data_IF_309031689998
#
_entry.id   IF_309031689998
#
_cell.length_a   1.000
_cell.length_b   1.000
_cell.length_c   1.000
_cell.angle_alpha   90.00
_cell.angle_beta   90.00
_cell.angle_gamma   90.00
#
_symmetry.space_group_name_H-M   'P 1'
#
loop_
_entity.id
_entity.type
_entity.pdbx_description
1 polymer ?
#
# COMPACT_ATOMS: atom_id res chain seq x y z
N UNK A 1 28.56 33.55 -24.02
CA UNK A 1 28.50 32.07 -23.96
C UNK A 1 27.66 31.91 -22.96
N UNK A 2 25.89 31.65 -23.74
CA UNK A 2 24.94 32.00 -22.88
C UNK A 2 24.46 30.53 -22.22
N UNK A 3 24.13 30.16 -20.60
CA UNK A 3 24.28 28.88 -20.28
C UNK A 3 22.46 28.98 -20.44
N UNK A 4 21.87 28.48 -21.54
CA UNK A 4 20.25 27.87 -21.38
C UNK A 4 20.47 26.62 -20.50
N UNK A 5 19.76 27.32 -19.34
CA UNK A 5 18.55 26.76 -18.28
C UNK A 5 17.02 26.02 -18.97
N UNK A 6 16.88 24.69 -19.18
CA UNK A 6 16.09 23.96 -19.26
C UNK A 6 15.29 24.29 -18.04
N UNK A 7 14.28 25.35 -18.32
CA UNK A 7 13.29 25.19 -17.33
C UNK A 7 11.86 24.01 -17.59
N UNK A 8 11.85 22.91 -17.20
CA UNK A 8 10.87 22.25 -17.53
C UNK A 8 9.76 22.83 -16.71
N UNK A 9 8.84 23.61 -16.99
CA UNK A 9 7.89 24.60 -16.39
C UNK A 9 6.29 23.71 -16.70
N UNK A 10 6.48 22.35 -16.03
CA UNK A 10 5.57 21.67 -15.95
C UNK A 10 4.36 21.96 -14.72
N UNK A 11 3.61 23.24 -15.30
CA UNK A 11 2.47 23.05 -14.94
C UNK A 11 1.39 22.17 -14.79
N UNK A 12 1.72 21.07 -13.62
CA UNK A 12 0.82 20.38 -13.49
C UNK A 12 -0.24 20.93 -12.36
N UNK A 13 -1.34 21.28 -13.08
CA UNK A 13 -2.56 21.92 -12.22
C UNK A 13 -2.45 20.72 -10.72
N UNK A 14 -2.32 21.67 -9.46
CA UNK A 14 -2.71 20.92 -8.20
C UNK A 14 -3.43 20.30 -7.53
N UNK A 15 -4.34 19.56 -8.81
CA UNK A 15 -5.84 18.85 -8.81
C UNK A 15 -6.02 17.70 -9.87
N UNK A 16 -4.76 17.35 -10.63
CA UNK A 16 -5.61 15.74 -11.72
C UNK A 16 -5.55 15.24 -10.62
N UNK A 17 -6.81 14.75 -10.15
CA UNK A 17 -7.77 13.80 -8.73
C UNK A 17 -7.15 12.63 -9.51
N UNK A 18 -7.06 12.50 -7.98
CA UNK A 18 -6.43 10.56 -7.87
C UNK A 18 -8.11 10.17 -8.32
N UNK A 19 -8.98 10.77 -8.47
CA UNK A 19 -10.08 10.09 -8.50
C UNK A 19 -10.78 10.01 -9.80
N UNK A 20 -10.26 10.50 -10.80
CA UNK A 20 -9.75 10.60 -12.74
C UNK A 20 -8.95 9.39 -12.65
N UNK A 21 -8.35 8.37 -11.42
CA UNK A 21 -7.24 7.19 -12.02
C UNK A 21 -7.65 6.15 -11.58
N UNK A 22 -8.65 6.36 -10.38
CA UNK A 22 -9.32 5.41 -9.40
C UNK A 22 -10.47 5.41 -9.39
N UNK A 23 -11.06 4.15 -9.67
CA UNK A 23 -12.50 4.01 -9.12
C UNK A 23 -13.34 4.46 -8.17
N UNK A 24 -14.55 4.92 -8.46
CA UNK A 24 -15.38 5.74 -7.20
C UNK A 24 -15.51 4.71 -6.10
N UNK A 25 -15.85 3.27 -6.36
CA UNK A 25 -15.69 2.03 -5.71
C UNK A 25 -15.13 0.94 -6.40
N UNK A 26 -14.34 -0.03 -5.45
CA UNK A 26 -13.41 -0.72 -5.07
C UNK A 26 -13.82 -1.85 -3.69
N UNK A 27 -13.84 -3.05 -3.80
CA UNK A 27 -14.36 -3.76 -3.04
C UNK A 27 -12.79 -4.66 -2.33
N UNK A 28 -12.24 -4.48 -3.67
CA UNK A 28 -10.31 -5.45 -3.54
C UNK A 28 -9.52 -4.62 -4.01
N UNK A 29 -8.41 -4.56 -3.41
CA UNK A 29 -7.27 -3.92 -3.72
C UNK A 29 -6.45 -5.06 -3.58
N UNK A 30 -5.32 -5.44 -5.10
CA UNK A 30 -4.71 -6.28 -5.27
C UNK A 30 -3.42 -5.77 -5.60
N UNK A 31 -1.97 -5.91 -4.84
CA UNK A 31 -0.92 -5.70 -4.75
C UNK A 31 0.28 -6.98 -5.08
N UNK A 32 0.87 -6.77 -6.21
CA UNK A 32 1.95 -7.58 -6.74
C UNK A 32 3.37 -7.13 -6.75
N UNK A 33 3.71 -8.22 -6.09
CA UNK A 33 5.56 -7.33 -5.63
C UNK A 33 6.08 -8.04 -4.39
N UNK A 34 7.79 -7.46 -4.55
CA UNK A 34 8.38 -8.59 -3.49
C UNK A 34 8.65 -7.48 -2.21
N UNK A 35 8.70 -6.03 -2.42
CA UNK A 35 9.18 -5.69 -1.74
C UNK A 35 8.29 -4.42 -1.35
N UNK A 36 7.85 -4.24 -0.19
CA UNK A 36 6.93 -3.48 0.42
C UNK A 36 8.01 -2.17 1.13
N UNK A 37 8.65 -1.92 0.35
CA UNK A 37 9.74 -0.96 0.93
C UNK A 37 9.40 0.49 1.61
N UNK A 38 10.56 0.64 2.74
CA UNK A 38 10.32 2.08 3.16
C UNK A 38 9.62 3.24 1.77
N UNK A 39 10.64 3.17 1.02
CA UNK A 39 10.57 4.02 0.53
C UNK A 39 9.12 4.36 -0.37
N UNK A 40 8.16 3.61 -0.33
CA UNK A 40 7.00 3.26 -1.16
C UNK A 40 6.14 3.20 -0.45
N UNK A 41 6.12 3.50 0.80
CA UNK A 41 4.71 3.73 1.99
C UNK A 41 4.34 4.87 1.47
N UNK A 42 4.59 6.14 1.77
CA UNK A 42 3.85 6.73 0.96
C UNK A 42 2.75 7.05 -0.19
N UNK A 43 3.32 6.07 -1.24
CA UNK A 43 2.08 5.50 -2.04
C UNK A 43 1.30 4.86 -1.56
N UNK A 44 1.27 4.09 -0.73
CA UNK A 44 0.10 2.86 -0.48
C UNK A 44 -0.45 3.53 0.40
N UNK A 45 0.13 4.29 1.46
CA UNK A 45 -0.65 5.40 2.61
C UNK A 45 -1.64 6.37 1.79
N UNK A 46 -1.20 7.15 0.67
CA UNK A 46 -1.78 7.99 -0.32
C UNK A 46 -3.22 6.41 -0.91
N UNK A 47 -3.20 5.32 -1.72
CA UNK A 47 -3.90 4.71 -1.86
C UNK A 47 -5.05 4.11 -0.62
N UNK A 48 -4.92 4.16 0.60
CA UNK A 48 -5.59 3.71 1.67
C UNK A 48 -6.35 5.01 2.25
N UNK A 49 -5.70 5.64 2.36
CA UNK A 49 -6.33 7.20 2.72
C UNK A 49 -7.56 7.55 1.64
N UNK A 50 -7.06 7.28 0.38
CA UNK A 50 -8.06 7.78 -0.57
C UNK A 50 -9.26 6.61 -0.61
N UNK A 51 -9.35 5.30 -0.35
CA UNK A 51 -10.19 4.65 0.21
C UNK A 51 -10.60 4.09 1.24
N UNK A 52 -10.41 5.06 2.02
CA UNK A 52 -10.21 4.75 3.79
C UNK A 52 -10.99 3.45 4.37
N UNK A 53 -9.59 2.57 4.13
CA UNK A 53 -9.37 1.03 4.24
C UNK A 53 -9.65 1.00 6.03
N UNK A 54 -9.72 1.81 6.61
CA UNK A 54 -10.27 1.96 7.98
C UNK A 54 -11.85 1.21 8.05
N UNK A 55 -12.26 2.43 7.82
CA UNK A 55 -13.40 2.75 7.66
C UNK A 55 -14.56 1.63 6.89
N UNK A 56 -14.14 1.53 5.20
CA UNK A 56 -14.58 1.16 4.72
C UNK A 56 -14.72 -1.04 4.27
N UNK A 57 -15.17 -1.16 3.89
CA UNK A 57 -15.49 -2.51 3.35
C UNK A 57 -14.57 -3.16 2.31
N UNK A 58 -13.22 -2.77 2.20
CA UNK A 58 -11.78 -2.75 1.50
C UNK A 58 -10.96 -4.17 2.00
N UNK A 59 -10.96 -4.99 0.93
CA UNK A 59 -10.15 -6.08 1.27
C UNK A 59 -9.04 -6.14 0.69
N UNK A 60 -7.34 -6.08 1.05
CA UNK A 60 -6.51 -6.16 0.68
C UNK A 60 -5.59 -7.55 0.67
N UNK A 61 -5.60 -7.76 -0.81
CA UNK A 61 -4.68 -8.85 -1.19
C UNK A 61 -3.29 -8.91 -1.54
N UNK A 62 -2.26 -9.57 -0.81
CA UNK A 62 -0.84 -9.19 -1.28
C UNK A 62 -0.51 -10.50 -1.72
N UNK A 63 0.00 -10.19 -2.63
CA UNK A 63 0.51 -11.88 -3.93
C UNK A 63 1.93 -11.65 -3.27
N UNK A 64 3.05 -13.17 -3.31
CA UNK A 64 4.23 -13.07 -3.40
C UNK A 64 4.07 -14.21 -4.81
N UNK A 65 5.64 -14.28 -4.87
CA UNK A 65 6.11 -14.92 -5.63
C UNK A 65 6.98 -16.16 -5.04
N UNK A 66 7.04 -17.65 -5.03
CA UNK A 66 8.08 -18.66 -4.50
C UNK A 66 9.16 -18.60 -5.32
N UNK A 67 10.33 -18.18 -5.29
CA UNK A 67 10.97 -18.00 -6.44
C UNK A 67 12.37 -18.81 -5.93
N UNK A 68 12.23 -19.91 -4.48
CA UNK A 68 13.25 -20.90 -4.04
C UNK A 68 12.41 -21.81 -3.37
N UNK A 69 11.47 -22.60 -3.93
CA UNK A 69 10.86 -23.73 -2.94
C UNK A 69 11.52 -24.49 -1.92
N UNK A 70 12.68 -24.44 -1.53
CA UNK A 70 13.84 -24.96 -0.42
C UNK A 70 12.96 -23.53 0.86
N UNK A 71 12.80 -22.52 0.07
CA UNK A 71 12.71 -20.92 1.32
C UNK A 71 11.51 -20.74 1.01
N UNK A 72 10.47 -21.73 0.68
CA UNK A 72 8.98 -21.00 0.77
C UNK A 72 8.56 -20.27 2.03
N UNK A 73 8.93 -21.32 3.39
CA UNK A 73 8.20 -20.78 4.65
C UNK A 73 8.99 -19.23 5.09
N UNK A 74 10.81 -19.29 4.79
CA UNK A 74 11.03 -17.66 4.28
C UNK A 74 10.80 -16.61 3.90
N UNK A 75 10.04 -17.06 2.93
CA UNK A 75 9.86 -16.13 1.48
C UNK A 75 8.66 -15.63 1.94
N UNK A 76 7.35 -16.59 2.63
CA UNK A 76 6.78 -16.38 3.14
C UNK A 76 6.57 -15.67 4.40
N UNK A 77 7.10 -15.82 5.59
CA UNK A 77 7.54 -14.96 6.41
C UNK A 77 8.07 -13.64 6.49
N UNK A 78 9.52 -13.51 5.28
CA UNK A 78 9.87 -11.96 4.34
C UNK A 78 8.30 -11.47 4.33
N UNK A 79 7.57 -11.62 3.49
CA UNK A 79 6.36 -11.19 2.91
C UNK A 79 5.38 -10.63 3.81
N UNK A 80 4.81 -11.57 4.89
CA UNK A 80 4.10 -11.03 6.44
C UNK A 80 4.56 -10.34 7.07
N UNK A 81 6.33 -9.95 7.19
CA UNK A 81 7.26 -9.22 8.37
C UNK A 81 6.70 -7.31 7.26
N UNK A 82 6.67 -7.77 5.82
CA UNK A 82 6.60 -6.56 4.83
C UNK A 82 5.61 -5.74 4.89
N UNK A 83 4.18 -6.56 4.91
CA UNK A 83 3.32 -6.23 4.84
C UNK A 83 2.85 -6.21 6.61
N UNK A 84 3.28 -6.92 7.48
CA UNK A 84 3.07 -6.00 9.26
C UNK A 84 3.80 -4.36 8.92
N UNK A 85 4.85 -4.54 8.80
CA UNK A 85 5.67 -3.04 8.83
C UNK A 85 5.07 -2.22 7.71
N UNK A 86 4.21 -1.86 6.63
CA UNK A 86 3.69 -1.33 5.94
C UNK A 86 2.34 -1.19 6.68
N UNK A 87 1.50 -1.66 7.16
CA UNK A 87 0.31 -1.73 8.12
C UNK A 87 0.68 -1.07 9.14
N UNK A 88 1.64 -1.58 9.98
CA UNK A 88 2.04 -0.77 11.52
C UNK A 88 2.72 0.77 11.10
N UNK A 89 3.36 1.22 9.89
CA UNK A 89 3.88 2.24 9.31
C UNK A 89 2.34 3.63 9.37
N UNK A 90 1.54 3.25 8.34
CA UNK A 90 -0.19 3.10 8.39
C UNK A 90 -0.21 3.62 9.48
N UNK A 91 -0.78 2.44 10.49
CA UNK A 91 -1.42 2.74 11.54
C UNK A 91 -0.48 4.30 12.15
N UNK A 92 0.70 4.41 12.50
CA UNK A 92 1.12 5.19 13.48
C UNK A 92 0.65 6.84 12.36
N UNK A 93 0.38 6.81 11.28
CA UNK A 93 -0.39 8.40 10.84
C UNK A 93 -1.72 8.19 11.28
N UNK A 94 -2.32 7.46 11.65
CA UNK A 94 -3.54 8.31 12.79
C UNK A 94 -3.38 8.32 13.82
N UNK A 95 -3.59 10.12 14.18
CA UNK A 95 -3.94 10.18 15.46
C UNK A 95 -4.51 9.65 16.56
N UNK A 96 -4.65 8.56 17.16
CA UNK A 96 -5.98 7.62 17.81
C UNK A 96 -5.43 6.45 18.21
N UNK A 97 -6.23 6.29 19.26
CA UNK A 97 -5.47 4.31 19.17
C UNK A 97 -6.29 3.58 18.43
N UNK A 98 -7.00 3.63 17.10
CA UNK A 98 -7.72 3.25 15.85
C UNK A 98 -6.02 2.91 15.01
N UNK A 99 -5.09 3.71 15.64
CA UNK A 99 -3.95 3.03 14.56
C UNK A 99 -3.17 1.70 14.74
N UNK A 100 -2.88 1.27 15.85
CA UNK A 100 -2.39 0.30 16.62
C UNK A 100 -3.24 -0.92 16.19
N UNK A 101 -4.45 -0.85 16.01
CA UNK A 101 -5.11 -1.86 16.11
C UNK A 101 -6.06 -2.15 14.55
N UNK A 102 -5.51 -1.50 13.75
CA UNK A 102 -5.74 -1.62 12.38
C UNK A 102 -5.60 -3.40 11.78
N UNK A 103 -4.44 -3.14 11.87
CA UNK A 103 -3.62 -4.54 11.17
C UNK A 103 -4.89 -5.84 11.91
N UNK A 104 -4.85 -5.61 13.43
CA UNK A 104 -5.81 -6.40 13.94
C UNK A 104 -7.14 -6.80 13.70
N UNK A 105 -7.75 -5.63 13.39
CA UNK A 105 -8.94 -5.05 12.50
C UNK A 105 -9.44 -5.98 11.45
N UNK A 106 -8.37 -5.26 10.38
CA UNK A 106 -8.28 -6.11 9.22
C UNK A 106 -8.26 -7.67 9.28
N UNK A 107 -7.78 -8.59 9.87
CA UNK A 107 -7.20 -9.88 9.74
C UNK A 107 -8.29 -10.38 10.69
N UNK A 108 -9.35 -9.57 11.58
CA UNK A 108 -10.02 -10.79 12.26
C UNK A 108 -11.47 -10.44 11.25
N UNK A 109 -11.71 -9.41 10.48
CA UNK A 109 -12.34 -9.25 9.70
C UNK A 109 -12.50 -10.23 8.06
N UNK A 110 -10.66 -10.63 7.75
CA UNK A 110 -10.63 -11.14 6.66
C UNK A 110 -10.46 -10.55 5.43
N UNK A 111 -10.34 -9.38 5.81
CA UNK A 111 -10.19 -8.36 4.67
C UNK A 111 -8.23 -8.38 4.84
N UNK A 112 -7.41 -8.88 5.30
CA UNK A 112 -6.12 -8.66 4.99
C UNK A 112 -5.55 -9.68 4.01
N UNK A 113 -5.42 -10.35 2.93
CA UNK A 113 -5.21 -11.57 2.79
C UNK A 113 -3.77 -11.80 2.07
N UNK A 114 -3.20 -12.39 2.07
CA UNK A 114 -1.52 -13.34 1.80
C UNK A 114 -1.96 -14.37 0.73
N UNK A 115 -1.27 -14.18 -0.10
CA UNK A 115 -2.08 -15.49 -1.00
C UNK A 115 0.07 -15.85 -1.94
N UNK A 116 0.11 -17.10 -2.14
CA UNK A 116 1.17 -16.97 -3.19
C UNK A 116 0.48 -16.90 -4.78
N UNK A 117 1.08 -16.63 -5.51
CA UNK A 117 1.20 -15.99 -7.20
C UNK A 117 1.11 -17.35 -7.85
#
# INVERSE_FOLDING_TARGET
MTKNQQKVDCKIKPNTRIGALLPQTVKTIVFYGHSFAPADYSYFQSIFDYYNIYDNDITLVFYYSIYDESKEQEIKRTQFNSVSKLMSEYGTTFHSEKGGNLMHKMLLEGRLILKKL
#
